data_IF_911924418125
#
_entry.id   IF_911924418125
#
_cell.length_a   1.000
_cell.length_b   1.000
_cell.length_c   1.000
_cell.angle_alpha   90.00
_cell.angle_beta   90.00
_cell.angle_gamma   90.00
#
_symmetry.space_group_name_H-M   'P 1'
#
loop_
_entity.id
_entity.type
_entity.pdbx_description
1 polymer ?
#
# COMPACT_ATOMS: atom_id res chain seq x y z
N UNK A 1 -9.91 -7.08 6.66
CA UNK A 1 -8.70 -5.97 6.53
C UNK A 1 -6.90 -6.93 6.63
N UNK A 2 -6.43 -6.11 5.64
CA UNK A 2 -4.86 -6.58 5.53
C UNK A 2 -4.07 -5.20 5.75
N UNK A 3 -2.90 -5.04 6.52
CA UNK A 3 -1.96 -3.92 6.65
C UNK A 3 -1.06 -4.19 6.03
N UNK A 4 -0.34 -3.79 4.85
CA UNK A 4 0.82 -4.09 4.70
C UNK A 4 2.14 -2.42 4.95
N UNK A 5 3.11 -2.79 5.41
CA UNK A 5 3.88 -1.68 5.91
C UNK A 5 5.26 -1.27 5.41
N UNK A 6 4.97 0.07 4.52
CA UNK A 6 5.80 0.69 3.79
C UNK A 6 7.06 1.41 4.75
N UNK A 7 8.16 0.42 5.29
CA UNK A 7 8.76 1.42 6.21
C UNK A 7 9.01 1.22 7.57
N UNK A 8 8.74 -0.37 8.26
CA UNK A 8 8.68 -0.38 9.47
C UNK A 8 9.61 0.29 10.58
N UNK A 9 9.29 0.98 11.38
CA UNK A 9 9.72 1.23 12.38
C UNK A 9 10.79 1.27 13.28
N UNK A 10 11.14 0.13 13.10
CA UNK A 10 12.44 -0.24 13.51
C UNK A 10 13.75 -0.38 12.55
N UNK A 11 13.47 -0.84 11.42
CA UNK A 11 14.52 -1.44 10.32
C UNK A 11 14.04 -0.94 9.13
N UNK A 12 12.94 0.08 9.00
CA UNK A 12 12.46 0.32 7.70
C UNK A 12 12.30 -0.49 6.91
N UNK A 13 11.60 -2.11 7.16
CA UNK A 13 11.33 -3.12 5.89
C UNK A 13 9.85 -2.55 5.53
N UNK A 14 10.21 -2.81 4.06
CA UNK A 14 9.07 -3.03 3.10
C UNK A 14 8.23 -4.17 2.99
N UNK A 15 6.94 -4.17 3.36
CA UNK A 15 5.97 -5.73 3.24
C UNK A 15 6.01 -5.71 2.04
N UNK A 16 6.01 -7.22 0.72
CA UNK A 16 5.77 -7.55 -0.89
C UNK A 16 4.22 -6.93 -0.92
N UNK A 17 4.10 -5.90 -0.99
CA UNK A 17 2.63 -5.17 -1.03
C UNK A 17 2.14 -5.51 -2.30
N UNK A 18 2.75 -5.37 -3.33
CA UNK A 18 2.54 -5.82 -4.63
C UNK A 18 1.95 -7.72 -4.75
N UNK A 19 2.95 -8.04 -3.96
CA UNK A 19 2.52 -9.57 -4.18
C UNK A 19 1.49 -9.95 -3.33
N UNK A 20 0.90 -8.89 -2.09
CA UNK A 20 -0.53 -8.96 -1.30
C UNK A 20 -1.47 -8.48 -1.51
N UNK A 21 -0.80 -7.44 -2.64
CA UNK A 21 -2.40 -7.02 -3.69
C UNK A 21 -2.65 -8.12 -4.68
N UNK A 22 -2.10 -8.58 -5.19
CA UNK A 22 -1.94 -9.64 -6.16
C UNK A 22 -2.57 -10.80 -5.48
N UNK A 23 -2.59 -11.72 -4.31
CA UNK A 23 -3.01 -12.44 -3.65
C UNK A 23 -4.62 -12.03 -3.25
N UNK A 24 -5.07 -10.54 -2.84
CA UNK A 24 -5.88 -10.10 -2.87
C UNK A 24 -6.75 -9.78 -3.61
N UNK A 25 -6.11 -9.40 -4.96
CA UNK A 25 -7.09 -9.00 -6.08
C UNK A 25 -7.34 -11.15 -6.80
N UNK A 26 -6.75 -11.44 -6.55
CA UNK A 26 -7.16 -13.43 -6.83
C UNK A 26 -8.17 -13.82 -5.84
N UNK A 27 -8.12 -12.86 -4.44
CA UNK A 27 -9.30 -13.56 -3.71
C UNK A 27 -10.61 -12.80 -4.14
N UNK A 28 -10.58 -11.92 -4.55
CA UNK A 28 -11.73 -11.31 -5.18
C UNK A 28 -12.36 -11.87 -6.44
N UNK A 29 -11.26 -12.34 -7.15
CA UNK A 29 -11.92 -13.30 -8.63
C UNK A 29 -12.51 -14.27 -8.59
N UNK A 30 -11.72 -14.98 -7.45
CA UNK A 30 -12.09 -16.74 -7.51
C UNK A 30 -13.48 -16.60 -6.25
N UNK A 31 -13.70 -15.82 -5.58
CA UNK A 31 -14.55 -15.95 -4.66
C UNK A 31 -15.23 -15.05 -3.81
N UNK A 32 -15.54 -13.82 -5.09
CA UNK A 32 -16.48 -12.28 -4.52
C UNK A 32 -15.84 -11.96 -3.31
N UNK A 33 -14.78 -12.19 -2.07
CA UNK A 33 -14.79 -11.29 -0.90
C UNK A 33 -13.69 -10.50 -1.46
N UNK A 34 -14.22 -9.18 -0.77
CA UNK A 34 -12.92 -8.03 -0.95
C UNK A 34 -12.64 -7.57 0.09
N UNK A 35 -11.51 -8.39 0.76
CA UNK A 35 -10.72 -7.95 1.82
C UNK A 35 -9.92 -6.56 2.05
N UNK A 36 -10.11 -5.62 3.00
CA UNK A 36 -9.60 -3.93 2.21
C UNK A 36 -7.98 -4.07 2.72
N UNK A 37 -7.56 -3.83 2.07
CA UNK A 37 -5.88 -3.74 1.82
C UNK A 37 -5.41 -1.96 2.28
N UNK A 38 -4.66 -1.89 3.70
CA UNK A 38 -4.11 -0.70 3.86
C UNK A 38 -2.78 -0.82 3.95
N UNK A 39 -2.09 0.28 3.14
CA UNK A 39 -0.64 0.42 3.45
C UNK A 39 -0.42 1.45 4.44
N UNK A 40 -0.08 0.94 5.80
CA UNK A 40 0.82 1.85 6.36
C UNK A 40 2.05 2.44 5.73
N UNK A 41 2.05 3.55 4.97
CA UNK A 41 3.21 3.98 4.60
C UNK A 41 3.42 5.44 5.39
N UNK A 42 3.58 5.40 6.53
CA UNK A 42 3.82 6.33 7.26
C UNK A 42 4.99 7.50 6.77
N UNK A 43 6.37 6.17 7.20
CA UNK A 43 7.68 6.64 6.86
C UNK A 43 7.97 6.41 5.41
N UNK A 44 7.45 5.19 4.59
CA UNK A 44 8.00 4.53 3.55
C UNK A 44 7.38 5.41 2.28
N UNK A 45 6.01 6.09 2.49
CA UNK A 45 5.65 6.73 1.27
C UNK A 45 6.41 7.54 0.55
N UNK A 46 6.82 8.46 1.48
CA UNK A 46 7.47 9.31 -0.29
C UNK A 46 8.62 8.73 -0.67
N UNK A 47 8.85 7.92 -0.76
CA UNK A 47 9.92 7.02 -1.78
C UNK A 47 9.39 6.46 -3.00
N UNK A 48 8.43 6.76 -2.95
CA UNK A 48 7.48 6.51 -4.12
C UNK A 48 7.92 7.80 -4.84
N UNK A 49 8.38 9.07 -4.41
CA UNK A 49 8.27 10.06 -5.46
C UNK A 49 9.74 9.96 -6.17
N UNK A 50 10.79 8.14 -6.07
CA UNK A 50 12.27 8.30 -6.10
C UNK A 50 11.72 7.88 -7.41
N UNK A 51 11.10 7.49 -8.19
CA UNK A 51 10.57 6.76 -9.23
C UNK A 51 10.97 6.81 -10.38
N UNK A 52 11.41 8.35 -10.43
CA UNK A 52 11.78 9.11 -11.92
C UNK A 52 13.22 9.96 -11.31
N UNK A 53 13.73 9.35 -10.39
CA UNK A 53 15.27 9.81 -9.85
C UNK A 53 16.09 8.54 -10.62
N UNK A 54 17.12 8.35 -11.24
CA UNK A 54 17.86 6.71 -12.11
C UNK A 54 18.92 7.00 -10.49
N UNK A 55 19.63 7.94 -10.02
CA UNK A 55 19.91 7.35 -8.89
C UNK A 55 19.80 6.96 -7.18
N UNK A 56 18.76 7.44 -7.60
CA UNK A 56 17.65 7.08 -5.98
C UNK A 56 17.01 5.53 -6.60
N UNK A 57 16.93 5.17 -7.87
CA UNK A 57 15.79 3.90 -8.16
C UNK A 57 16.88 3.08 -7.87
N UNK A 58 18.60 2.93 -8.39
CA UNK A 58 19.35 2.53 -8.38
C UNK A 58 20.06 1.93 -6.72
N UNK A 59 19.36 2.34 -5.93
CA UNK A 59 20.03 2.08 -4.56
C UNK A 59 18.53 1.31 -3.58
N UNK A 60 17.45 1.57 -4.51
CA UNK A 60 16.69 0.43 -4.20
C UNK A 60 16.93 -1.22 -4.55
N UNK A 61 16.16 -1.63 -3.93
CA UNK A 61 16.37 -3.29 -4.44
C UNK A 61 15.08 -3.75 -5.20
N UNK A 62 15.18 -4.68 -6.44
CA UNK A 62 13.65 -4.65 -7.50
C UNK A 62 12.80 -5.54 -6.36
N UNK A 63 12.51 -5.56 -5.69
CA UNK A 63 11.75 -5.78 -4.59
C UNK A 63 10.65 -4.78 -3.88
N UNK A 64 11.84 -4.00 -3.42
CA UNK A 64 11.59 -2.58 -2.38
C UNK A 64 10.92 -1.58 -3.72
N UNK A 65 10.79 -2.01 -4.81
CA UNK A 65 10.43 -0.97 -5.98
C UNK A 65 9.43 -1.64 -6.64
N UNK A 66 9.14 -2.39 -6.66
CA UNK A 66 8.11 -3.20 -6.98
C UNK A 66 6.47 -2.87 -5.98
N UNK A 67 7.06 -3.19 -4.52
CA UNK A 67 6.34 -3.04 -3.22
C UNK A 67 5.97 -1.74 -3.16
N UNK A 68 6.35 -0.32 -3.36
CA UNK A 68 6.36 0.78 -3.28
C UNK A 68 5.61 1.51 -4.35
N UNK A 69 5.94 1.10 -5.25
CA UNK A 69 5.15 1.09 -6.53
C UNK A 69 3.31 0.52 -6.82
N UNK A 70 3.90 -0.38 -5.70
CA UNK A 70 1.92 -0.75 -5.76
C UNK A 70 1.29 0.09 -4.81
N UNK A 71 2.19 0.54 -3.72
CA UNK A 71 0.93 1.38 -2.56
C UNK A 71 -0.25 1.93 -3.50
N UNK A 72 -0.14 2.51 -4.38
CA UNK A 72 -1.48 2.80 -4.95
C UNK A 72 -2.35 2.33 -5.03
N UNK A 73 -2.10 1.03 -5.40
CA UNK A 73 -3.27 -0.24 -5.56
C UNK A 73 -4.17 -0.66 -4.62
N UNK A 74 -3.78 0.07 -3.33
CA UNK A 74 -4.28 -0.51 -1.90
C UNK A 74 -5.51 0.33 -1.68
N UNK A 75 -7.04 -0.31 -1.16
CA UNK A 75 -7.88 0.73 -0.87
C UNK A 75 -7.39 1.77 0.13
N UNK A 76 -6.50 2.45 1.00
CA UNK A 76 -6.11 3.39 1.45
C UNK A 76 -4.84 3.22 2.11
N UNK A 77 -3.92 4.69 2.27
CA UNK A 77 -2.56 4.31 2.29
C UNK A 77 -2.71 5.76 3.61
N UNK A 78 -1.68 5.50 4.41
CA UNK A 78 -1.51 6.76 5.49
C UNK A 78 0.56 7.02 5.17
N UNK A 79 0.60 8.26 5.24
CA UNK A 79 1.53 8.86 4.66
C UNK A 79 1.70 9.78 6.33
N UNK A 80 3.39 10.43 6.47
CA UNK A 80 3.14 11.22 7.16
C UNK A 80 4.42 12.82 6.96
N UNK A 81 3.42 13.52 6.06
CA UNK A 81 4.58 14.68 5.78
C UNK A 81 6.13 15.22 6.99
N UNK A 82 5.59 15.02 8.23
CA UNK A 82 6.34 15.28 9.51
C UNK A 82 7.83 13.84 9.32
N UNK A 83 7.72 12.71 8.65
CA UNK A 83 8.57 11.88 8.59
C UNK A 83 9.63 12.12 7.18
N UNK A 84 9.00 11.42 6.40
CA UNK A 84 10.26 11.39 5.11
C UNK A 84 9.65 12.48 4.55
N UNK A 85 8.44 13.20 4.51
CA UNK A 85 8.20 14.64 3.90
C UNK A 85 8.95 15.92 4.15
N UNK A 86 9.42 15.73 5.21
CA UNK A 86 10.84 17.22 6.13
C UNK A 86 9.71 18.44 6.15
N UNK A 87 8.12 18.35 6.66
CA UNK A 87 7.57 18.89 7.22
C UNK A 87 7.53 19.28 8.50
N UNK A 88 7.53 20.45 8.77
CA UNK A 88 7.35 20.23 10.48
C UNK A 88 5.74 19.81 11.07
N UNK A 89 5.82 19.53 12.58
CA UNK A 89 5.01 18.24 13.35
C UNK A 89 3.91 19.90 13.84
N UNK A 90 2.41 19.15 13.46
CA UNK A 90 2.52 18.05 13.17
C UNK A 90 1.09 17.84 12.02
N UNK A 91 2.16 17.33 11.37
CA UNK A 91 1.54 17.06 9.85
C UNK A 91 1.19 14.77 9.58
N UNK A 92 0.18 14.45 9.41
CA UNK A 92 0.12 13.15 8.77
C UNK A 92 -1.37 13.39 8.25
N UNK A 93 -1.01 12.14 7.15
CA UNK A 93 -2.11 12.27 5.90
C UNK A 93 -2.59 11.15 5.65
N UNK A 94 -3.91 10.71 5.04
CA UNK A 94 -4.74 9.55 4.78
C UNK A 94 -5.24 10.03 3.67
N UNK A 95 -4.98 8.87 2.81
CA UNK A 95 -5.51 8.56 1.32
C UNK A 95 -6.65 7.20 1.46
N UNK A 96 -7.80 7.93 0.78
CA UNK A 96 -9.03 6.85 0.63
C UNK A 96 -8.45 6.53 -0.92
N UNK A 97 -8.22 5.44 -1.42
CA UNK A 97 -7.51 5.22 -3.05
C UNK A 97 -8.41 4.56 -3.85
N UNK A 98 -9.56 4.11 -3.23
CA UNK A 98 -10.43 2.92 -4.47
C UNK A 98 -11.44 3.74 -4.63
N UNK A 99 -12.02 3.07 -6.09
CA UNK A 99 -13.12 3.48 -7.05
C UNK A 99 -14.01 2.47 -7.13
N UNK A 100 -13.96 1.52 -6.50
CA UNK A 100 -14.74 0.24 -6.48
C UNK A 100 -15.24 -0.13 -5.34
N UNK A 101 -16.80 0.09 -4.99
CA UNK A 101 -17.06 -0.34 -3.72
C UNK A 101 -17.08 -1.89 -3.29
N UNK A 102 -16.30 -1.86 -1.96
CA UNK A 102 -16.51 -3.08 -0.73
C UNK A 102 -17.89 -3.93 -1.35
N UNK A 103 -17.56 -4.63 -2.14
CA UNK A 103 -18.65 -5.81 -2.35
C UNK A 103 -18.70 -7.00 -1.10
N UNK A 104 -19.52 -6.81 -0.07
CA UNK A 104 -19.66 -8.11 0.63
C UNK A 104 -20.61 -9.05 0.09
N UNK A 105 -19.51 -10.03 0.12
CA UNK A 105 -20.30 -10.96 -0.97
C UNK A 105 -21.43 -11.99 0.08
N UNK A 106 -22.35 -11.58 -0.60
CA UNK A 106 -24.05 -12.33 -0.05
C UNK A 106 -24.01 -13.14 -1.69
N UNK A 107 -23.39 -14.31 -1.79
CA UNK A 107 -23.84 -15.48 -2.36
C UNK A 107 -25.34 -15.78 -2.23
N UNK A 108 -26.30 -15.43 -3.09
CA UNK A 108 -27.54 -16.30 -3.14
C UNK A 108 -27.03 -17.96 -3.10
N UNK A 109 -27.23 -18.29 -2.11
CA UNK A 109 -27.24 -19.94 -1.85
C UNK A 109 -28.12 -20.59 -3.23
N UNK A 110 -27.64 -21.42 -4.28
CA UNK A 110 -28.55 -22.38 -4.94
C UNK A 110 -29.34 -22.86 -4.40
N UNK A 111 -30.74 -22.82 -4.43
CA UNK A 111 -31.69 -23.65 -3.93
C UNK A 111 -31.86 -24.39 -5.23
#
# INVERSE_FOLDING_TARGET
>A
MVVSVAGSTELGQVDPIDKIQDCLDELVERSGYCIPHHVDAAYGGYFASLSGVEMAHSLMSQDVKSAIGAIGRAHSVTMDPHKMGYVPYSCGAFWLVTASPIRTGRRKHPT
#
